data_IF_363074822464
#
_entry.id   IF_363074822464
#
_cell.length_a   1.000
_cell.length_b   1.000
_cell.length_c   1.000
_cell.angle_alpha   90.00
_cell.angle_beta   90.00
_cell.angle_gamma   90.00
#
_symmetry.space_group_name_H-M   'P 1'
#
loop_
_entity.id
_entity.type
_entity.pdbx_description
1 polymer ?
#
# COMPACT_ATOMS: atom_id res chain seq x y z
N UNK A 1 -8.80 18.16 -14.31
CA UNK A 1 -8.52 18.49 -12.97
C UNK A 1 -7.79 18.36 -12.13
N UNK A 2 -6.83 18.07 -11.63
CA UNK A 2 -6.25 17.20 -10.62
C UNK A 2 -6.89 17.93 -9.18
N UNK A 3 -8.04 17.52 -8.52
CA UNK A 3 -8.32 17.93 -6.98
C UNK A 3 -7.13 18.07 -5.72
N UNK A 4 -6.95 19.11 -5.86
CA UNK A 4 -5.72 19.17 -4.86
C UNK A 4 -5.97 19.20 -3.13
N UNK A 5 -7.22 19.06 -3.21
CA UNK A 5 -7.90 19.50 -1.85
C UNK A 5 -7.50 17.37 -0.81
N UNK A 6 -7.00 16.90 -1.73
CA UNK A 6 -6.81 15.73 -0.91
C UNK A 6 -6.05 15.44 0.32
N UNK A 7 -4.80 16.52 0.50
CA UNK A 7 -3.69 16.82 1.15
C UNK A 7 -4.34 17.93 2.76
N UNK A 8 -5.62 17.82 2.41
CA UNK A 8 -6.43 18.91 3.05
C UNK A 8 -7.37 18.06 4.13
N UNK A 9 -7.77 17.26 3.46
CA UNK A 9 -9.07 16.74 4.20
C UNK A 9 -8.66 14.89 4.43
N UNK A 10 -7.68 14.50 3.70
CA UNK A 10 -7.18 13.12 4.06
C UNK A 10 -6.18 13.02 5.37
N UNK A 11 -6.00 11.54 5.62
CA UNK A 11 -5.07 11.12 7.29
C UNK A 11 -3.64 11.81 6.26
N UNK A 12 -3.26 12.33 7.50
CA UNK A 12 -1.81 12.72 7.34
C UNK A 12 -0.47 12.22 7.79
N UNK A 13 -0.99 10.83 8.16
CA UNK A 13 0.26 9.74 8.35
C UNK A 13 -0.53 8.55 7.27
N UNK A 14 0.76 7.69 7.05
CA UNK A 14 0.38 6.24 6.33
C UNK A 14 -0.74 5.51 7.59
N UNK A 15 -0.78 4.86 7.03
CA UNK A 15 -2.61 3.79 7.47
C UNK A 15 -2.25 2.68 6.88
N UNK A 16 -1.28 1.98 7.87
CA UNK A 16 -1.54 0.05 8.07
C UNK A 16 -2.49 -0.73 7.40
N UNK A 17 -2.48 -1.09 6.11
CA UNK A 17 -3.95 -1.72 5.73
C UNK A 17 -3.72 -3.62 6.21
N UNK A 18 -2.00 -4.06 6.09
CA UNK A 18 -1.84 -5.63 6.36
C UNK A 18 -0.68 -5.29 6.47
N UNK A 19 0.30 -6.96 7.12
CA UNK A 19 1.48 -7.38 7.31
C UNK A 19 1.38 -8.58 6.92
N UNK A 20 2.69 -8.70 6.04
CA UNK A 20 2.87 -10.08 5.44
C UNK A 20 4.76 -10.32 5.65
N UNK A 21 4.94 -11.08 7.52
CA UNK A 21 6.26 -11.33 7.48
C UNK A 21 6.66 -9.87 7.61
N UNK A 22 7.67 -9.45 7.41
CA UNK A 22 8.29 -8.33 7.71
C UNK A 22 7.83 -7.17 6.67
N UNK A 23 6.71 -7.27 5.64
CA UNK A 23 6.55 -6.54 4.96
C UNK A 23 5.07 -6.05 5.10
N UNK A 24 5.16 -4.73 4.96
CA UNK A 24 3.73 -3.80 5.38
C UNK A 24 3.08 -2.76 4.19
N UNK A 25 1.69 -3.54 3.69
CA UNK A 25 1.50 -2.67 2.80
C UNK A 25 0.83 -1.56 3.33
N UNK A 26 0.87 -0.69 3.01
CA UNK A 26 0.40 0.80 3.41
C UNK A 26 -0.43 1.48 2.70
N UNK A 27 -1.33 2.48 2.84
CA UNK A 27 -1.70 3.82 2.37
C UNK A 27 -1.17 4.90 2.59
N UNK A 28 -1.15 5.44 1.45
CA UNK A 28 -0.34 7.24 2.08
C UNK A 28 -1.10 8.35 1.76
N UNK A 29 -0.91 9.29 2.71
CA UNK A 29 -1.77 10.28 2.48
C UNK A 29 -1.77 10.98 0.86
N UNK A 30 -0.83 10.64 0.64
CA UNK A 30 -1.50 11.15 -1.35
C UNK A 30 -2.13 9.99 -1.71
N UNK A 31 -3.07 9.04 -1.22
CA UNK A 31 -3.29 7.95 -2.16
C UNK A 31 -3.35 7.22 -2.62
N UNK A 32 -1.65 6.86 -2.62
CA UNK A 32 -0.83 6.20 -3.26
C UNK A 32 -0.77 4.79 -1.99
N UNK A 33 -0.87 3.28 -2.85
CA UNK A 33 -0.40 2.17 -2.01
C UNK A 33 0.87 1.69 -2.04
N UNK A 34 1.42 1.03 -0.78
CA UNK A 34 2.85 0.94 -1.68
C UNK A 34 3.46 -0.21 -0.20
N UNK A 35 4.11 -1.27 -0.59
CA UNK A 35 4.70 -2.54 -0.16
C UNK A 35 6.05 -2.05 0.67
N UNK A 36 5.90 -1.87 1.53
CA UNK A 36 7.71 -2.07 2.50
C UNK A 36 7.93 -3.04 3.01
N UNK A 37 9.34 -3.34 3.06
CA UNK A 37 10.07 -3.90 4.22
C UNK A 37 10.10 -5.61 3.09
N UNK A 38 10.17 -6.21 3.92
CA UNK A 38 10.10 -7.59 3.79
C UNK A 38 11.07 -8.15 3.04
N UNK A 39 11.17 -10.08 2.83
CA UNK A 39 11.92 -10.43 1.96
C UNK A 39 11.55 -11.04 1.18
N UNK A 40 11.57 -11.78 -0.29
CA UNK A 40 11.40 -11.98 -1.63
C UNK A 40 9.42 -13.12 -1.18
N UNK A 41 9.80 -13.65 -0.10
CA UNK A 41 8.32 -14.33 0.08
C UNK A 41 7.45 -13.92 0.72
N UNK A 42 7.56 -12.76 1.69
CA UNK A 42 6.59 -11.80 2.17
C UNK A 42 6.24 -10.93 1.22
N UNK A 43 7.07 -10.60 0.22
CA UNK A 43 6.51 -10.20 -1.18
C UNK A 43 5.45 -10.55 -1.80
N UNK A 44 5.71 -11.86 -2.24
CA UNK A 44 4.97 -12.85 -2.90
C UNK A 44 3.72 -13.25 -2.03
N UNK A 45 3.65 -13.47 -0.68
CA UNK A 45 2.66 -13.50 -0.36
C UNK A 45 1.53 -12.60 0.00
N UNK A 46 2.07 -11.53 -0.21
CA UNK A 46 1.68 -10.11 -0.35
C UNK A 46 0.86 -9.74 -1.67
N UNK A 47 1.43 -10.46 -3.07
CA UNK A 47 0.90 -9.96 -4.07
C UNK A 47 0.16 -11.05 -4.59
N UNK A 48 -0.11 -11.87 -4.29
CA UNK A 48 -1.42 -13.43 -4.03
C UNK A 48 -2.50 -12.74 -3.45
N UNK A 49 -2.29 -11.81 -2.23
CA UNK A 49 -3.87 -11.46 -1.27
C UNK A 49 -3.86 -10.27 -1.75
N UNK A 50 -3.60 -9.50 -2.73
CA UNK A 50 -3.54 -8.08 -3.09
C UNK A 50 -4.51 -8.71 -4.62
N UNK A 51 -3.72 -10.19 -5.34
CA UNK A 51 -4.55 -10.46 -6.04
C UNK A 51 -5.74 -10.87 -5.88
N UNK A 52 -5.69 -11.49 -4.77
CA UNK A 52 -7.32 -11.86 -4.08
C UNK A 52 -8.18 -10.82 -3.71
N UNK A 53 -7.79 -10.25 -2.71
CA UNK A 53 -8.65 -9.11 -2.08
C UNK A 53 -8.65 -7.68 -2.67
N UNK A 54 -7.84 -6.98 -3.01
CA UNK A 54 -7.34 -5.78 -3.78
C UNK A 54 -7.04 -5.65 -5.19
N UNK A 55 -7.66 -6.85 -6.25
CA UNK A 55 -6.94 -6.64 -7.91
C UNK A 55 -7.21 -5.53 -8.07
N UNK A 56 -7.62 -4.65 -7.91
CA UNK A 56 -8.22 -3.20 -8.86
C UNK A 56 -6.96 -2.16 -8.29
N UNK A 57 -6.22 -2.33 -7.03
CA UNK A 57 -5.02 -1.31 -6.40
C UNK A 57 -4.23 -1.03 -6.90
N UNK A 58 -3.37 -0.11 -7.34
CA UNK A 58 -2.36 -0.10 -8.08
C UNK A 58 -1.14 -0.28 -6.92
N UNK A 59 -0.55 -0.46 -6.50
CA UNK A 59 0.36 -0.93 -5.37
C UNK A 59 2.07 -0.82 -6.18
N UNK A 60 2.66 0.12 -5.44
CA UNK A 60 4.37 0.26 -5.66
C UNK A 60 5.03 -0.51 -4.97
N UNK A 61 5.74 -1.60 -5.19
CA UNK A 61 6.40 -1.93 -4.70
C UNK A 61 7.82 -1.85 -4.30
N UNK A 62 8.06 -1.15 -2.88
CA UNK A 62 9.72 -0.49 -2.96
C UNK A 62 10.17 -1.84 -2.78
N UNK A 63 11.96 -1.21 -3.56
CA UNK A 63 13.14 -2.30 -3.84
C UNK A 63 13.38 -2.77 -2.50
#
# INVERSE_FOLDING_TARGET
MKNRIAHLIGPKTDRLITTFGKAQLVARPNGAIELKGGMAGDKTAAKEWISLFMHEAVVRFSK
#
